data_IF_560039348894
#
_entry.id   IF_560039348894
#
_cell.length_a   1.000
_cell.length_b   1.000
_cell.length_c   1.000
_cell.angle_alpha   90.00
_cell.angle_beta   90.00
_cell.angle_gamma   90.00
#
_symmetry.space_group_name_H-M   'P 1'
#
loop_
_entity.id
_entity.type
_entity.pdbx_description
1 polymer ?
#
# COMPACT_ATOMS: atom_id res chain seq x y z
N UNK A 1 40.36 32.59 33.36
CA UNK A 1 40.74 33.39 32.19
C UNK A 1 40.17 32.10 31.32
N UNK A 2 39.07 32.30 30.09
CA UNK A 2 38.84 31.51 29.46
C UNK A 2 38.54 32.73 28.45
N UNK A 3 39.84 32.21 27.54
CA UNK A 3 39.03 32.49 25.92
C UNK A 3 39.58 31.69 24.84
N UNK A 4 38.68 30.54 24.33
CA UNK A 4 37.83 31.21 23.00
C UNK A 4 38.57 31.03 21.76
N UNK A 5 39.15 30.30 21.08
CA UNK A 5 38.97 30.06 19.47
C UNK A 5 39.19 28.74 19.16
N UNK A 6 37.29 28.44 18.89
CA UNK A 6 37.19 27.14 18.17
C UNK A 6 36.72 27.89 16.61
N UNK A 7 37.19 27.38 15.69
CA UNK A 7 36.87 27.39 14.13
C UNK A 7 35.75 25.99 14.12
N UNK A 8 34.97 26.46 13.51
CA UNK A 8 33.81 25.92 13.35
C UNK A 8 34.35 24.65 11.82
N UNK A 9 33.86 23.58 11.97
CA UNK A 9 34.19 22.86 10.19
C UNK A 9 33.23 22.86 9.14
N UNK A 10 33.41 23.69 8.17
CA UNK A 10 33.10 23.73 7.27
C UNK A 10 32.12 22.06 6.72
N UNK A 11 31.38 22.21 6.75
CA UNK A 11 30.07 21.02 5.77
C UNK A 11 29.97 20.76 4.64
N UNK A 12 31.21 20.24 4.12
CA UNK A 12 30.81 20.30 2.31
C UNK A 12 29.83 19.59 2.09
N UNK A 13 28.80 20.58 1.22
CA UNK A 13 27.46 19.87 0.48
C UNK A 13 27.90 18.89 -0.75
N UNK A 14 28.27 17.65 -0.55
CA UNK A 14 28.28 16.39 -1.40
C UNK A 14 26.85 16.16 -2.17
N UNK A 15 26.65 17.10 -3.14
CA UNK A 15 25.78 16.75 -4.03
C UNK A 15 25.19 15.41 -4.15
N UNK A 16 24.66 14.54 -3.47
CA UNK A 16 24.20 12.74 -4.22
C UNK A 16 22.78 13.02 -4.68
N UNK A 17 22.88 12.87 -5.91
CA UNK A 17 21.35 12.65 -6.96
C UNK A 17 20.80 11.22 -6.34
N UNK A 18 19.87 11.38 -5.85
CA UNK A 18 19.01 9.88 -5.45
C UNK A 18 18.16 9.51 -7.04
N UNK A 19 17.91 8.37 -6.51
CA UNK A 19 17.45 7.72 -7.81
C UNK A 19 15.90 7.73 -7.24
N UNK A 20 14.86 8.56 -7.82
CA UNK A 20 13.65 8.53 -7.46
C UNK A 20 12.92 7.20 -7.11
N UNK A 21 12.55 6.91 -5.91
CA UNK A 21 10.74 6.34 -5.43
C UNK A 21 11.22 6.57 -4.00
N UNK A 22 10.25 7.78 -3.57
CA UNK A 22 10.00 7.73 -2.12
C UNK A 22 8.26 8.45 -2.19
N UNK A 23 7.11 7.39 -2.24
CA UNK A 23 5.74 8.04 -1.38
C UNK A 23 5.60 7.30 -0.07
N UNK A 24 5.19 7.97 1.14
CA UNK A 24 4.52 8.10 2.38
C UNK A 24 3.29 8.05 2.10
N UNK A 25 2.13 7.03 2.35
CA UNK A 25 0.88 7.43 1.84
C UNK A 25 0.19 7.84 3.10
N UNK A 26 0.54 8.46 3.91
CA UNK A 26 0.04 9.10 5.06
C UNK A 26 -1.11 10.44 5.18
N UNK A 27 -0.31 11.14 4.02
CA UNK A 27 -0.98 12.86 4.59
C UNK A 27 -2.23 12.87 3.49
N UNK A 28 -2.54 11.86 3.13
CA UNK A 28 -3.58 12.33 1.81
C UNK A 28 -5.57 12.65 2.34
N UNK A 29 -5.18 12.23 3.85
CA UNK A 29 -6.52 12.38 4.96
C UNK A 29 -7.10 13.50 4.89
N UNK A 30 -6.60 14.14 5.10
CA UNK A 30 -6.31 15.64 5.83
C UNK A 30 -7.46 16.51 5.26
N UNK A 31 -7.61 16.63 3.64
CA UNK A 31 -8.12 17.40 2.98
C UNK A 31 -9.25 17.32 2.33
N UNK A 32 -9.98 15.93 2.71
CA UNK A 32 -11.56 15.71 2.56
C UNK A 32 -12.47 16.62 3.14
N UNK A 33 -11.55 17.23 4.81
CA UNK A 33 -12.90 17.64 5.39
C UNK A 33 -12.43 19.35 5.51
N UNK A 34 -12.18 19.91 5.04
CA UNK A 34 -11.57 21.37 4.99
C UNK A 34 -12.40 21.74 3.60
N UNK A 35 -12.51 21.07 2.65
CA UNK A 35 -13.49 22.02 1.34
C UNK A 35 -14.67 22.51 1.91
N UNK A 36 -15.72 21.42 2.74
CA UNK A 36 -16.93 21.61 3.82
C UNK A 36 -16.51 23.23 4.79
N UNK A 37 -15.56 23.76 4.76
CA UNK A 37 -14.75 25.17 5.56
C UNK A 37 -14.50 26.09 4.86
N UNK A 38 -14.43 25.77 3.75
CA UNK A 38 -13.83 27.47 3.24
C UNK A 38 -12.44 27.49 3.06
N UNK A 39 -11.94 26.62 3.05
CA UNK A 39 -10.24 26.40 3.61
C UNK A 39 -9.11 26.08 2.15
N UNK A 40 -8.87 27.19 2.03
CA UNK A 40 -8.16 27.42 0.57
C UNK A 40 -6.09 27.33 0.45
N UNK A 41 -5.80 26.87 1.71
CA UNK A 41 -4.82 26.28 1.95
C UNK A 41 -4.51 25.47 1.21
N UNK A 42 -2.72 25.10 0.81
CA UNK A 42 -2.33 23.52 0.77
C UNK A 42 -2.44 23.10 1.86
N UNK A 43 -2.19 21.63 1.88
CA UNK A 43 -1.82 21.01 3.54
C UNK A 43 -0.82 20.73 3.78
N UNK A 44 -0.61 21.62 4.72
CA UNK A 44 1.29 21.80 5.23
C UNK A 44 0.75 21.22 6.71
N UNK A 45 1.09 19.79 7.08
CA UNK A 45 1.16 19.70 8.21
C UNK A 45 2.45 20.69 8.89
N UNK A 46 2.05 21.90 8.88
CA UNK A 46 3.38 22.55 9.75
C UNK A 46 3.98 22.12 11.06
N UNK A 47 5.46 22.38 11.11
CA UNK A 47 5.99 21.89 12.23
C UNK A 47 6.61 20.61 12.31
N UNK A 48 6.10 19.68 11.55
CA UNK A 48 6.64 18.22 11.74
C UNK A 48 8.08 18.31 11.00
N UNK A 49 8.97 17.61 11.33
CA UNK A 49 10.02 17.09 10.72
C UNK A 49 10.63 15.27 11.09
N UNK A 50 10.82 15.48 9.56
CA UNK A 50 11.31 13.79 9.49
C UNK A 50 12.59 13.10 9.56
N UNK A 51 13.09 12.21 10.42
CA UNK A 51 14.34 11.89 10.24
C UNK A 51 14.07 10.59 9.65
N UNK A 52 14.98 9.73 8.62
CA UNK A 52 15.05 8.19 8.20
C UNK A 52 16.18 7.71 9.01
N UNK A 53 15.93 6.28 9.34
CA UNK A 53 16.82 5.48 9.71
C UNK A 53 16.78 4.48 9.07
N UNK A 54 18.05 3.62 8.14
CA UNK A 54 17.87 2.59 7.79
C UNK A 54 17.48 1.28 9.04
N UNK A 55 16.86 0.49 8.64
CA UNK A 55 16.84 -0.79 8.90
C UNK A 55 17.52 -1.91 8.43
N UNK A 56 17.89 -2.95 9.31
CA UNK A 56 18.55 -4.07 8.89
C UNK A 56 17.57 -5.52 8.75
N UNK A 57 18.31 -6.06 8.18
CA UNK A 57 17.54 -7.84 7.49
C UNK A 57 16.43 -7.53 6.75
N UNK A 58 15.45 -6.12 6.45
CA UNK A 58 14.47 -6.05 5.35
C UNK A 58 14.85 -4.98 4.51
N UNK A 59 16.35 -4.64 4.95
CA UNK A 59 16.59 -3.08 4.07
C UNK A 59 16.97 -3.16 2.46
N UNK A 60 18.20 -2.41 1.84
CA UNK A 60 18.13 -2.79 0.52
C UNK A 60 18.98 -4.00 0.38
N UNK A 61 18.62 -4.07 -1.24
CA UNK A 61 19.22 -5.37 -1.33
C UNK A 61 19.32 -5.74 -2.78
N UNK A 62 20.33 -5.53 -3.37
CA UNK A 62 20.24 -5.80 -4.83
C UNK A 62 19.51 -6.86 -5.89
N UNK A 63 18.71 -6.24 -6.61
CA UNK A 63 17.70 -7.36 -7.36
C UNK A 63 16.49 -7.61 -6.75
N UNK A 64 16.42 -7.00 -5.32
CA UNK A 64 15.53 -7.25 -4.60
C UNK A 64 14.35 -5.79 -4.27
N UNK A 65 13.21 -5.83 -4.91
CA UNK A 65 12.18 -4.49 -4.20
C UNK A 65 11.70 -5.22 -3.22
N UNK A 66 11.69 -4.15 -1.97
CA UNK A 66 10.45 -4.55 -0.48
C UNK A 66 9.99 -2.69 -0.94
N UNK A 67 8.53 -2.48 -1.03
CA UNK A 67 7.93 -1.25 -1.22
C UNK A 67 6.66 -1.35 -0.38
N UNK A 68 5.53 0.12 -0.30
CA UNK A 68 4.73 0.02 0.26
C UNK A 68 4.26 -0.90 1.23
N UNK A 69 4.78 -0.20 2.50
CA UNK A 69 4.62 -1.38 3.72
C UNK A 69 3.24 -1.01 4.47
N UNK A 70 2.61 -2.12 5.32
CA UNK A 70 1.56 -1.33 5.88
C UNK A 70 1.61 -0.86 6.90
N UNK A 71 1.08 -0.91 7.57
CA UNK A 71 0.59 -0.11 9.27
C UNK A 71 1.55 -1.07 9.62
N UNK A 72 2.43 -0.62 11.07
CA UNK A 72 2.98 -1.55 11.56
C UNK A 72 2.52 -1.89 12.88
N UNK A 73 2.21 -3.36 13.14
CA UNK A 73 1.57 -3.35 14.27
C UNK A 73 2.50 -4.12 15.51
N UNK A 74 1.95 -4.12 16.59
CA UNK A 74 2.34 -5.01 17.72
C UNK A 74 1.26 -5.99 17.81
N UNK A 75 2.18 -7.01 18.11
CA UNK A 75 1.68 -8.18 18.77
C UNK A 75 1.99 -8.86 19.76
N UNK A 76 1.68 -8.75 21.48
CA UNK A 76 2.92 -8.98 22.56
C UNK A 76 4.26 -7.97 22.70
N UNK A 77 5.16 -8.28 22.89
CA UNK A 77 6.56 -7.50 22.47
C UNK A 77 7.36 -7.64 21.31
N UNK A 78 6.45 -7.92 20.39
CA UNK A 78 7.00 -7.94 18.81
C UNK A 78 6.24 -7.07 18.00
N UNK A 79 7.04 -6.46 16.99
CA UNK A 79 6.20 -5.44 15.86
C UNK A 79 6.22 -6.69 14.39
N UNK A 80 5.26 -6.14 13.72
CA UNK A 80 4.85 -7.26 12.32
C UNK A 80 4.76 -5.78 11.57
N UNK A 81 5.39 -6.38 10.16
CA UNK A 81 4.99 -5.35 9.38
C UNK A 81 5.11 -6.01 7.95
N UNK A 82 3.91 -5.48 6.95
CA UNK A 82 3.81 -6.70 5.61
C UNK A 82 4.09 -5.53 4.59
N UNK A 83 4.37 -6.03 3.73
CA UNK A 83 5.13 -5.46 2.51
C UNK A 83 5.26 -6.17 0.97
N UNK A 84 5.07 -5.67 -0.09
CA UNK A 84 5.23 -6.18 -1.35
C UNK A 84 6.76 -6.39 -1.52
N UNK A 85 6.99 -7.45 -2.04
CA UNK A 85 8.20 -8.07 -2.48
C UNK A 85 8.14 -8.68 -3.51
N UNK A 86 9.38 -8.02 -4.60
CA UNK A 86 9.62 -8.60 -6.26
C UNK A 86 10.55 -8.45 -5.86
N UNK A 87 11.31 -10.18 -6.35
CA UNK A 87 12.82 -10.36 -6.76
C UNK A 87 12.83 -10.25 -7.99
N UNK A 88 13.76 -9.77 -8.76
CA UNK A 88 13.82 -9.31 -10.37
C UNK A 88 14.81 -10.90 -10.95
N UNK A 89 14.98 -11.67 -10.06
CA UNK A 89 15.90 -12.77 -11.01
C UNK A 89 14.97 -13.83 -10.91
N UNK A 90 13.99 -13.66 -10.25
CA UNK A 90 12.73 -14.78 -9.63
C UNK A 90 11.68 -14.42 -11.11
N UNK A 91 11.49 -13.10 -11.78
CA UNK A 91 10.61 -12.89 -12.15
C UNK A 91 11.00 -13.66 -13.97
N UNK A 92 9.98 -14.62 -14.72
CA UNK A 92 10.02 -14.52 -16.15
C UNK A 92 10.85 -13.71 -17.07
N UNK A 93 11.57 -14.26 -17.85
CA UNK A 93 12.22 -12.88 -18.95
C UNK A 93 10.97 -12.00 -19.43
N UNK A 94 9.79 -11.92 -19.82
CA UNK A 94 9.06 -11.43 -20.32
C UNK A 94 8.00 -10.35 -19.39
N UNK A 95 8.53 -10.67 -17.80
CA UNK A 95 7.93 -9.62 -17.17
C UNK A 95 8.98 -8.83 -16.31
N UNK A 96 10.78 -8.88 -16.50
CA UNK A 96 11.39 -8.06 -16.23
C UNK A 96 11.62 -7.02 -16.02
N UNK A 97 10.87 -6.26 -17.06
CA UNK A 97 10.35 -4.55 -17.44
C UNK A 97 9.40 -4.42 -16.24
N UNK A 98 8.90 -4.87 -15.74
CA UNK A 98 8.11 -4.81 -14.23
C UNK A 98 8.30 -4.54 -13.21
N UNK A 99 10.04 -4.99 -13.33
CA UNK A 99 10.32 -4.74 -11.50
C UNK A 99 11.26 -3.20 -12.10
N UNK A 100 11.23 -2.29 -10.50
CA UNK A 100 10.86 -2.80 -9.94
C UNK A 100 9.60 -2.36 -9.13
N UNK A 101 8.24 -1.90 -9.87
CA UNK A 101 7.10 -1.93 -9.86
C UNK A 101 6.23 -2.91 -8.82
N UNK A 102 5.66 -2.27 -8.38
CA UNK A 102 4.66 -3.50 -7.09
C UNK A 102 4.10 -5.21 -8.18
N UNK A 103 3.61 -4.59 -9.42
CA UNK A 103 2.83 -5.17 -9.94
C UNK A 103 2.66 -6.99 -10.25
N UNK A 104 3.76 -7.06 -10.19
CA UNK A 104 4.38 -9.24 -10.32
C UNK A 104 4.69 -9.64 -9.25
N UNK A 105 4.21 -8.71 -7.95
CA UNK A 105 4.59 -8.88 -6.50
C UNK A 105 3.96 -10.18 -5.51
N UNK A 106 4.53 -9.98 -4.55
CA UNK A 106 3.77 -11.08 -3.49
C UNK A 106 3.77 -10.69 -2.26
N UNK A 107 2.82 -10.32 -1.17
CA UNK A 107 3.06 -9.69 0.10
C UNK A 107 3.90 -10.79 1.31
N UNK A 108 4.67 -10.10 1.65
CA UNK A 108 5.56 -10.89 2.64
C UNK A 108 5.69 -9.97 4.20
N UNK A 109 6.01 -10.72 5.18
CA UNK A 109 6.07 -10.52 6.87
C UNK A 109 7.50 -10.26 6.98
N UNK A 110 7.80 -9.41 7.89
CA UNK A 110 8.83 -9.25 8.59
C UNK A 110 8.38 -9.36 10.34
N UNK A 111 9.30 -9.22 10.97
CA UNK A 111 8.83 -9.62 12.52
C UNK A 111 9.88 -8.61 12.97
N UNK A 112 10.14 -8.05 14.19
CA UNK A 112 11.26 -6.87 15.30
C UNK A 112 10.62 -6.88 16.05
N UNK A 113 11.78 -6.93 17.03
CA UNK A 113 11.55 -6.91 18.53
C UNK A 113 11.49 -5.52 18.77
N UNK A 114 12.29 -4.78 18.41
CA UNK A 114 12.61 -2.96 18.16
C UNK A 114 12.47 -2.20 17.53
N UNK A 115 11.82 -2.56 16.02
CA UNK A 115 11.17 -1.64 14.70
C UNK A 115 12.22 -1.41 14.31
N UNK A 116 13.99 -1.86 14.39
CA UNK A 116 14.88 -1.54 13.70
C UNK A 116 15.56 -2.68 12.92
N UNK A 117 15.75 -3.94 13.52
CA UNK A 117 15.99 -5.06 13.59
C UNK A 117 15.08 -5.90 12.75
N UNK A 118 14.86 -6.16 11.99
CA UNK A 118 13.61 -6.78 11.71
C UNK A 118 14.23 -8.92 10.44
N UNK A 119 13.25 -9.51 10.70
CA UNK A 119 13.44 -11.00 10.32
C UNK A 119 12.20 -10.85 9.61
N UNK A 120 12.58 -11.08 8.09
CA UNK A 120 11.72 -11.36 7.57
C UNK A 120 11.54 -12.91 7.56
N UNK A 121 10.14 -13.03 8.23
CA UNK A 121 9.55 -14.41 7.86
C UNK A 121 9.18 -15.32 6.64
N UNK A 122 8.83 -14.47 5.52
CA UNK A 122 8.33 -15.16 4.55
C UNK A 122 7.05 -14.60 3.28
N UNK A 123 7.21 -14.60 2.73
CA UNK A 123 5.94 -14.95 1.82
C UNK A 123 4.14 -15.14 2.37
N UNK A 124 3.48 -14.37 2.85
CA UNK A 124 1.95 -14.25 3.40
C UNK A 124 0.95 -14.66 2.46
N UNK A 125 1.10 -14.15 1.41
CA UNK A 125 0.31 -13.98 -0.05
C UNK A 125 0.74 -14.17 -1.16
N UNK A 126 0.59 -14.71 -1.68
CA UNK A 126 0.62 -14.98 -3.45
C UNK A 126 0.18 -14.56 -4.05
N UNK A 127 0.35 -14.63 -5.45
CA UNK A 127 -0.85 -14.94 -6.66
C UNK A 127 -2.02 -16.09 -6.44
N UNK A 128 -3.01 -16.32 -6.90
CA UNK A 128 -3.99 -17.06 -6.70
C UNK A 128 -4.11 -17.86 -7.99
N UNK A 129 -5.40 -19.11 -8.11
CA UNK A 129 -5.60 -19.44 -9.68
C UNK A 129 -6.05 -18.11 -10.72
N UNK A 130 -5.56 -18.96 -11.54
CA UNK A 130 -5.45 -17.93 -13.08
C UNK A 130 -6.99 -16.89 -13.41
N UNK A 131 -8.39 -17.86 -12.86
CA UNK A 131 -9.45 -16.79 -13.25
C UNK A 131 -9.97 -16.14 -12.29
N UNK A 132 -9.26 -16.01 -10.73
CA UNK A 132 -9.36 -14.79 -10.13
C UNK A 132 -8.64 -13.54 -10.23
N UNK A 133 -9.20 -12.51 -9.62
CA UNK A 133 -8.46 -11.02 -9.81
C UNK A 133 -7.48 -11.03 -9.33
N UNK A 134 -6.78 -11.71 -8.71
CA UNK A 134 -5.25 -11.43 -7.80
C UNK A 134 -4.93 -12.22 -8.57
N UNK A 135 -4.89 -13.12 -9.48
CA UNK A 135 -3.84 -13.75 -10.39
C UNK A 135 -2.83 -13.63 -10.81
N UNK A 136 -2.24 -12.44 -11.08
CA UNK A 136 -0.90 -12.10 -11.80
C UNK A 136 -0.15 -11.69 -10.48
N UNK A 137 -0.52 -10.48 -9.90
CA UNK A 137 0.24 -10.11 -8.14
C UNK A 137 -0.96 -9.64 -7.32
N UNK A 138 -0.16 -9.33 -6.14
CA UNK A 138 -0.79 -9.14 -5.06
C UNK A 138 0.32 -8.10 -4.03
N UNK A 139 -0.36 -6.76 -3.91
CA UNK A 139 0.60 -5.85 -3.54
C UNK A 139 -0.06 -4.80 -3.13
N UNK A 140 0.68 -3.84 -1.88
CA UNK A 140 0.54 -2.43 -1.67
C UNK A 140 -0.34 -3.08 -0.22
N UNK A 141 0.29 -3.79 0.37
CA UNK A 141 -0.78 -4.28 1.44
C UNK A 141 -1.04 -3.47 2.54
N UNK A 142 -1.97 -3.34 3.62
CA UNK A 142 -2.42 -3.14 4.46
C UNK A 142 -2.98 -4.10 5.45
N UNK A 143 -2.91 -3.80 7.20
CA UNK A 143 -3.34 -4.70 7.57
C UNK A 143 -4.01 -3.85 8.91
N UNK A 144 -4.79 -5.02 9.41
CA UNK A 144 -6.28 -4.58 10.44
C UNK A 144 -6.45 -5.46 11.26
N UNK A 145 -6.13 -6.03 12.78
CA UNK A 145 -6.11 -5.98 14.16
C UNK A 145 -7.52 -6.07 14.48
N UNK A 146 -8.60 -7.08 14.31
CA UNK A 146 -9.53 -6.78 14.79
C UNK A 146 -10.33 -7.92 15.63
N UNK A 147 -10.86 -8.47 16.67
CA UNK A 147 -11.00 -9.13 17.24
C UNK A 147 -10.16 -10.47 17.13
N UNK A 148 -9.00 -10.25 17.90
CA UNK A 148 -8.13 -11.33 17.99
C UNK A 148 -7.88 -11.58 16.58
N UNK A 149 -8.25 -11.29 15.27
CA UNK A 149 -7.30 -11.83 14.08
C UNK A 149 -6.68 -10.75 13.36
N UNK A 150 -6.30 -11.12 12.38
CA UNK A 150 -5.47 -10.54 11.48
C UNK A 150 -5.62 -10.24 9.89
N UNK A 151 -6.69 -8.75 9.76
CA UNK A 151 -7.24 -8.97 8.39
C UNK A 151 -5.95 -7.83 7.16
N UNK A 152 -5.84 -8.95 5.89
CA UNK A 152 -5.04 -8.06 5.03
C UNK A 152 -5.86 -7.76 3.97
N UNK A 153 -5.43 -6.27 3.65
CA UNK A 153 -6.15 -5.89 2.82
C UNK A 153 -4.78 -5.38 1.95
N UNK A 154 -5.09 -5.62 0.45
CA UNK A 154 -4.47 -5.79 -0.48
C UNK A 154 -4.80 -5.32 -1.83
N UNK A 155 -4.12 -5.35 -2.44
CA UNK A 155 -4.67 -4.21 -4.16
C UNK A 155 -3.93 -5.95 -4.84
N UNK A 156 -4.63 -5.75 -5.91
CA UNK A 156 -4.67 -7.25 -6.57
C UNK A 156 -4.65 -6.80 -8.58
N UNK A 157 -4.43 -7.73 -9.45
CA UNK A 157 -3.80 -7.30 -10.55
C UNK A 157 -4.19 -9.12 -11.31
N UNK A 158 -4.57 -8.98 -12.44
CA UNK A 158 -4.72 -10.33 -12.85
C UNK A 158 -4.31 -10.00 -14.59
N UNK A 159 -3.94 -11.15 -15.16
CA UNK A 159 -3.06 -11.21 -16.01
C UNK A 159 -4.01 -10.16 -17.62
N UNK A 160 -3.10 -9.56 -18.42
CA UNK A 160 -3.99 -8.56 -19.46
C UNK A 160 -4.27 -9.59 -20.38
N UNK A 161 -5.98 -9.74 -20.48
CA UNK A 161 -6.91 -10.23 -21.51
C UNK A 161 -6.01 -10.47 -22.66
N UNK A 162 -6.14 -11.71 -23.84
CA UNK A 162 -5.34 -12.04 -24.24
C UNK A 162 -4.06 -12.31 -25.02
N UNK A 163 -3.49 -11.94 -23.37
CA UNK A 163 -1.93 -12.37 -23.50
C UNK A 163 -1.88 -13.98 -23.45
N UNK A 164 -1.20 -14.78 -24.41
CA UNK A 164 -0.87 -15.98 -24.52
C UNK A 164 0.47 -16.42 -23.25
N UNK A 165 1.07 -15.10 -22.91
CA UNK A 165 2.45 -15.44 -21.94
C UNK A 165 1.91 -14.67 -20.40
N UNK A 166 0.44 -15.01 -20.04
CA UNK A 166 0.22 -14.58 -19.18
C UNK A 166 0.49 -13.15 -18.07
N UNK A 167 0.72 -12.15 -19.20
CA UNK A 167 1.81 -11.02 -19.25
C UNK A 167 0.93 -9.77 -18.49
N UNK A 168 1.20 -8.60 -18.04
CA UNK A 168 0.76 -7.48 -17.77
C UNK A 168 1.15 -6.10 -17.98
N UNK A 169 0.36 -5.79 -18.78
CA UNK A 169 0.72 -4.30 -19.69
C UNK A 169 0.39 -3.04 -19.11
N UNK A 170 -0.20 -3.09 -18.00
CA UNK A 170 -0.16 -1.83 -17.55
C UNK A 170 -1.41 -0.77 -17.82
N UNK A 171 -2.27 -1.02 -18.78
CA UNK A 171 -3.27 -0.21 -19.59
C UNK A 171 -4.23 -0.04 -19.00
N UNK A 172 -4.64 1.58 -18.93
CA UNK A 172 -6.21 1.99 -18.56
C UNK A 172 -7.54 0.78 -18.94
N UNK A 173 -7.38 0.37 -19.66
CA UNK A 173 -8.91 -0.44 -20.27
C UNK A 173 -9.20 -1.90 -19.97
N UNK A 174 -7.92 -2.67 -19.86
CA UNK A 174 -8.03 -3.73 -19.62
C UNK A 174 -7.58 -4.32 -18.49
N UNK A 175 -6.24 -3.55 -18.02
CA UNK A 175 -5.96 -3.92 -16.49
C UNK A 175 -5.75 -3.01 -15.47
N UNK A 176 -7.74 -2.77 -15.15
CA UNK A 176 -8.06 -3.00 -13.73
C UNK A 176 -7.60 -3.08 -12.35
N UNK A 177 -6.97 -1.81 -11.10
CA UNK A 177 -6.43 -2.70 -9.92
C UNK A 177 -8.07 -3.47 -9.42
N UNK A 178 -8.03 -4.30 -8.47
CA UNK A 178 -8.71 -4.20 -7.38
C UNK A 178 -8.40 -4.83 -5.72
N UNK A 179 -9.07 -4.23 -5.12
CA UNK A 179 -8.45 -4.54 -3.44
C UNK A 179 -9.11 -5.58 -3.04
N UNK A 180 -8.66 -6.73 -2.06
CA UNK A 180 -9.03 -8.02 -1.72
C UNK A 180 -8.67 -8.01 0.07
N UNK A 181 -9.55 -8.96 0.52
CA UNK A 181 -9.26 -9.56 1.85
C UNK A 181 -8.93 -10.61 1.81
N UNK A 182 -7.67 -11.02 2.91
CA UNK A 182 -7.15 -12.34 3.17
C UNK A 182 -7.45 -12.00 4.88
N UNK A 183 -7.71 -13.11 5.56
CA UNK A 183 -7.54 -13.15 7.26
C UNK A 183 -6.73 -14.21 7.99
N UNK A 184 -6.29 -14.61 9.11
CA UNK A 184 -5.57 -15.23 9.65
C UNK A 184 -6.05 -14.97 11.15
N UNK A 185 -5.50 -15.66 11.84
CA UNK A 185 -5.63 -16.24 13.20
C UNK A 185 -4.34 -15.92 13.90
N UNK A 186 -3.06 -15.79 12.97
CA UNK A 186 -2.05 -15.14 13.93
C UNK A 186 -1.40 -14.48 12.34
N UNK A 187 -0.17 -13.54 13.28
CA UNK A 187 0.18 -11.96 12.55
C UNK A 187 0.88 -12.54 11.24
N UNK A 188 1.99 -14.20 11.77
CA UNK A 188 2.68 -14.54 10.44
C UNK A 188 1.49 -15.38 9.50
N UNK A 189 0.51 -15.51 9.44
CA UNK A 189 -0.41 -16.43 8.91
C UNK A 189 -0.59 -18.00 9.36
N UNK A 190 -1.22 -19.29 8.72
CA UNK A 190 -1.49 -18.68 6.95
C UNK A 190 -2.55 -17.84 6.88
N UNK A 191 -2.58 -16.76 5.67
CA UNK A 191 -3.94 -15.78 5.40
C UNK A 191 -4.53 -16.62 4.23
N UNK A 192 -5.74 -16.73 4.54
CA UNK A 192 -6.46 -17.07 3.89
C UNK A 192 -7.72 -16.25 3.22
N UNK A 193 -7.86 -16.16 1.48
CA UNK A 193 -8.77 -15.15 1.23
C UNK A 193 -10.29 -15.30 1.81
N UNK A 194 -10.89 -14.39 1.89
CA UNK A 194 -12.22 -14.32 2.00
C UNK A 194 -13.14 -14.66 1.11
N UNK A 195 -12.73 -14.28 -0.27
CA UNK A 195 -13.70 -13.77 -1.57
C UNK A 195 -12.47 -13.82 -2.71
N UNK A 196 -13.54 -14.81 -3.81
CA UNK A 196 -12.44 -14.97 -4.61
C UNK A 196 -12.66 -13.24 -5.68
N UNK A 197 -13.69 -12.74 -5.13
CA UNK A 197 -13.82 -11.10 -6.04
C UNK A 197 -13.14 -10.07 -4.95
N UNK A 198 -13.15 -9.10 -5.54
CA UNK A 198 -12.84 -7.58 -5.00
C UNK A 198 -14.10 -7.15 -4.25
N UNK A 199 -13.02 -6.95 -3.16
CA UNK A 199 -14.31 -6.02 -1.95
C UNK A 199 -14.50 -4.64 -3.00
N UNK A 200 -13.62 -3.64 -3.52
CA UNK A 200 -13.75 -3.01 -4.41
C UNK A 200 -12.84 -2.51 -5.32
N UNK A 201 -13.84 -2.30 -6.46
CA UNK A 201 -13.25 -2.25 -8.05
C UNK A 201 -13.48 -0.84 -8.14
N UNK A 202 -12.97 -0.57 -9.42
CA UNK A 202 -12.93 0.77 -10.20
C UNK A 202 -14.12 1.28 -10.37
N UNK A 203 -14.82 2.57 -10.25
CA UNK A 203 -16.18 2.81 -10.80
C UNK A 203 -16.53 2.32 -12.22
N UNK A 204 -17.92 2.18 -12.48
CA UNK A 204 -18.00 2.02 -13.81
C UNK A 204 -18.06 3.16 -14.57
N UNK A 205 -18.65 4.69 -14.17
CA UNK A 205 -18.49 5.43 -14.55
C UNK A 205 -16.95 6.08 -15.22
N UNK A 206 -16.73 6.18 -16.33
CA UNK A 206 -15.32 6.72 -16.57
C UNK A 206 -15.25 8.10 -16.61
N UNK A 207 -15.85 8.94 -16.08
CA UNK A 207 -15.59 10.18 -15.33
C UNK A 207 -15.66 10.39 -13.94
N UNK A 208 -15.63 8.90 -13.32
CA UNK A 208 -15.40 8.73 -11.69
C UNK A 208 -13.60 9.19 -11.85
N UNK A 209 -13.12 9.35 -10.56
CA UNK A 209 -11.92 9.68 -9.79
C UNK A 209 -10.82 8.01 -9.48
N UNK A 210 -11.93 7.27 -9.96
CA UNK A 210 -11.47 6.07 -9.57
C UNK A 210 -12.15 4.70 -10.35
N UNK A 211 -12.17 5.56 -11.44
CA UNK A 211 -12.41 4.86 -12.51
C UNK A 211 -11.64 3.43 -13.16
N UNK A 212 -10.47 3.74 -13.20
CA UNK A 212 -9.38 3.51 -13.35
C UNK A 212 -8.46 2.33 -12.28
N UNK A 213 -8.31 2.68 -11.29
CA UNK A 213 -7.69 2.23 -10.32
C UNK A 213 -8.26 2.25 -9.27
N UNK A 214 -8.05 1.55 -8.14
CA UNK A 214 -8.51 1.42 -6.50
C UNK A 214 -7.33 0.79 -6.09
N UNK A 215 -6.06 1.55 -5.28
CA UNK A 215 -5.11 0.90 -4.67
C UNK A 215 -4.76 1.89 -3.24
N UNK A 216 -3.95 1.29 -2.70
CA UNK A 216 -3.52 1.74 -1.57
C UNK A 216 -4.40 2.15 -0.40
N UNK A 217 -5.07 0.46 0.06
CA UNK A 217 -5.96 0.62 1.16
C UNK A 217 -5.41 1.36 2.23
N UNK A 218 -6.07 2.18 3.05
CA UNK A 218 -5.77 2.44 4.45
C UNK A 218 -7.05 2.87 5.27
N UNK A 219 -6.76 1.91 6.83
CA UNK A 219 -7.98 1.33 7.72
C UNK A 219 -7.85 2.18 9.24
N UNK A 220 -8.60 3.11 8.94
CA UNK A 220 -9.06 3.39 10.53
C UNK A 220 -10.33 3.01 11.56
N UNK A 221 -10.49 2.28 12.37
CA UNK A 221 -11.08 2.41 13.45
C UNK A 221 -11.54 3.90 14.34
N UNK A 222 -12.70 4.22 14.13
CA UNK A 222 -13.47 5.57 14.30
C UNK A 222 -15.16 5.49 14.81
N UNK A 223 -14.77 5.77 15.74
CA UNK A 223 -16.62 5.56 16.32
C UNK A 223 -17.35 4.29 16.06
N UNK A 224 -16.54 3.40 16.51
CA UNK A 224 -17.27 2.15 15.92
C UNK A 224 -17.41 1.41 15.15
N UNK A 225 -16.55 2.54 14.03
CA UNK A 225 -16.64 2.06 12.40
C UNK A 225 -15.23 2.03 11.57
N UNK A 226 -14.91 0.88 10.88
CA UNK A 226 -14.19 0.78 9.98
C UNK A 226 -14.06 2.04 8.91
N UNK A 227 -13.00 2.97 8.45
CA UNK A 227 -13.23 4.21 7.57
C UNK A 227 -12.12 3.30 6.69
N UNK A 228 -12.37 3.14 5.33
CA UNK A 228 -11.12 2.59 4.50
C UNK A 228 -11.27 3.29 3.25
N UNK A 229 -9.78 3.87 3.42
CA UNK A 229 -9.49 4.93 2.72
C UNK A 229 -8.66 4.17 1.45
N UNK A 230 -8.80 4.79 0.20
CA UNK A 230 -8.07 4.20 -0.71
C UNK A 230 -7.61 5.26 -1.52
N UNK A 231 -6.72 5.16 -2.66
CA UNK A 231 -6.42 5.74 -3.68
C UNK A 231 -7.11 5.54 -5.31
N UNK A 232 -7.92 6.59 -5.96
CA UNK A 232 -8.44 6.23 -7.30
C UNK A 232 -7.34 7.06 -8.33
N UNK A 233 -7.17 6.28 -9.64
CA UNK A 233 -6.55 7.34 -10.63
C UNK A 233 -8.38 6.76 -11.80
N UNK A 234 -8.15 8.17 -11.91
CA UNK A 234 -9.34 8.19 -13.72
C UNK A 234 -8.78 7.53 -14.66
N UNK A 235 -9.77 7.25 -15.93
CA UNK A 235 -9.57 6.84 -16.99
C UNK A 235 -9.66 8.19 -17.96
N UNK A 236 -10.24 9.07 -17.36
CA UNK A 236 -10.41 10.54 -18.27
C UNK A 236 -9.51 11.29 -18.40
N UNK A 237 -8.54 11.38 -16.75
CA UNK A 237 -7.27 12.17 -16.88
C UNK A 237 -6.15 10.99 -17.53
N UNK A 238 -6.62 10.42 -18.38
CA UNK A 238 -5.10 9.67 -18.70
C UNK A 238 -3.76 9.32 -18.44
N UNK A 239 -2.74 9.02 -18.60
CA UNK A 239 -1.54 8.41 -18.38
C UNK A 239 -0.94 9.71 -17.60
N UNK A 240 -0.79 10.96 -17.88
CA UNK A 240 -0.57 12.02 -17.26
C UNK A 240 -1.45 12.12 -15.90
N UNK A 241 -2.30 12.03 -15.46
CA UNK A 241 -3.85 12.25 -14.46
C UNK A 241 -3.40 11.77 -13.22
N UNK A 242 -2.79 12.57 -12.14
CA UNK A 242 -2.78 12.69 -10.53
C UNK A 242 -3.69 11.96 -10.06
N UNK A 243 -3.24 10.99 -9.35
CA UNK A 243 -4.27 10.40 -8.17
C UNK A 243 -4.89 11.05 -7.28
N UNK A 244 -6.53 10.61 -7.37
CA UNK A 244 -7.12 11.47 -6.49
C UNK A 244 -7.08 10.75 -5.19
N UNK A 245 -7.10 11.13 -3.65
CA UNK A 245 -8.06 10.42 -2.40
C UNK A 245 -9.74 9.81 -2.47
N UNK A 246 -10.02 8.54 -2.24
CA UNK A 246 -11.08 7.99 -2.63
C UNK A 246 -11.31 7.50 -0.99
N UNK A 247 -12.86 7.78 -0.48
CA UNK A 247 -13.09 6.96 1.03
C UNK A 247 -14.50 6.29 0.80
N UNK A 248 -14.40 5.32 1.54
CA UNK A 248 -15.31 4.38 1.69
C UNK A 248 -15.70 3.94 2.99
N UNK A 249 -16.79 3.53 3.59
CA UNK A 249 -17.41 3.72 5.06
C UNK A 249 -18.06 2.69 4.85
N UNK A 250 -18.09 2.00 6.32
CA UNK A 250 -19.24 0.71 6.54
C UNK A 250 -19.61 1.50 7.92
N UNK A 251 -20.61 1.23 8.34
CA UNK A 251 -22.25 1.33 9.05
C UNK A 251 -22.10 0.20 10.03
N UNK A 252 -22.00 0.90 11.93
CA UNK A 252 -22.68 -0.59 12.74
C UNK A 252 -23.61 -0.82 13.19
N UNK A 253 -24.05 -1.98 14.11
CA UNK A 253 -23.18 -1.95 14.88
C UNK A 253 -23.02 -3.65 15.44
N UNK A 254 -21.52 -3.56 15.73
CA UNK A 254 -21.20 -5.09 16.41
C UNK A 254 -19.77 -5.24 16.07
N UNK A 255 -18.82 -4.31 14.81
CA UNK A 255 -17.71 -4.99 14.36
C UNK A 255 -18.07 -5.57 13.05
N UNK A 256 -17.05 -5.40 11.71
CA UNK A 256 -17.17 -4.96 10.91
C UNK A 256 -17.17 -6.59 10.01
N UNK A 257 -18.26 -6.77 9.40
CA UNK A 257 -18.31 -8.03 8.34
C UNK A 257 -17.30 -7.16 6.94
N UNK A 258 -16.23 -8.04 7.16
CA UNK A 258 -15.63 -7.01 6.40
C UNK A 258 -15.33 -7.97 5.09
N UNK A 259 -16.24 -8.83 4.94
CA UNK A 259 -16.97 -9.61 3.43
C UNK A 259 -18.35 -8.58 3.22
N UNK A 260 -18.59 -7.92 3.83
CA UNK A 260 -19.78 -7.17 3.71
C UNK A 260 -20.21 -5.86 2.66
N UNK A 261 -21.21 -5.28 2.55
CA UNK A 261 -21.43 -4.63 1.08
C UNK A 261 -20.77 -3.31 1.92
N UNK A 262 -19.63 -2.53 2.50
CA UNK A 262 -18.99 -1.49 1.53
C UNK A 262 -19.61 -0.77 1.17
N UNK A 263 -19.95 0.52 1.41
CA UNK A 263 -20.88 2.09 0.85
C UNK A 263 -20.05 2.69 0.37
N UNK A 264 -19.76 2.81 -0.83
CA UNK A 264 -18.99 4.07 -1.76
C UNK A 264 -19.54 5.27 -1.34
N UNK A 265 -19.03 5.84 -0.39
CA UNK A 265 -19.07 7.71 -0.12
C UNK A 265 -18.15 8.17 -1.72
N UNK A 266 -18.99 9.25 -2.21
CA UNK A 266 -18.71 10.14 -3.08
C UNK A 266 -18.28 11.31 -2.58
N UNK A 267 -17.20 12.15 -2.68
CA UNK A 267 -16.83 13.40 -2.46
C UNK A 267 -17.73 14.67 -3.59
#
# INVERSE_FOLDING_TARGET
MIESDDEAPTVATSRFRFPTCFWIATAAVATAGAVRHGWTGEPQIKGLSFRYVAVTGIGDQAGVCRRDPSDVIRVGDRYYVYYTKVVRAELPASWRRLYPSGYPGTVWCAMSPDGLHWRELGRVLGASRSDTFDSFGVFTPNILRVRGRYWLYYTAVRPTPGRDDGGFDNNSTTDPTGIGIAVADRPEGPFHRIKDKPILIPAGDPQAFDSYRVDDSCLVIRGGKIWFYYKGRSRAHGPAGAPGPGLWRARPPGLPDPGGRYERLHW
#
